data_IF_166889027456
#
_entry.id   IF_166889027456
#
_cell.length_a   1.000
_cell.length_b   1.000
_cell.length_c   1.000
_cell.angle_alpha   90.00
_cell.angle_beta   90.00
_cell.angle_gamma   90.00
#
_symmetry.space_group_name_H-M   'P 1'
#
loop_
_entity.id
_entity.type
_entity.pdbx_description
1 polymer ?
#
# COMPACT_ATOMS: atom_id res chain seq x y z
N UNK A 1 -23.46 -13.12 6.39
CA UNK A 1 -22.76 -11.89 6.34
C UNK A 1 -21.96 -12.02 4.66
N UNK A 2 -22.38 -10.88 4.17
CA UNK A 2 -22.37 -10.86 2.32
C UNK A 2 -20.74 -10.08 2.45
N UNK A 3 -19.52 -10.69 2.40
CA UNK A 3 -18.38 -10.54 2.45
C UNK A 3 -18.15 -9.18 1.33
N UNK A 4 -18.18 -8.21 1.65
CA UNK A 4 -18.31 -6.78 0.76
C UNK A 4 -16.70 -6.38 0.67
N UNK A 5 -16.29 -6.91 -0.22
CA UNK A 5 -14.97 -6.83 -1.57
C UNK A 5 -14.54 -5.08 -2.02
N UNK A 6 -13.59 -5.04 -1.03
CA UNK A 6 -12.84 -3.56 -1.39
C UNK A 6 -12.48 -3.39 -2.82
N UNK A 7 -12.66 -2.37 -3.52
CA UNK A 7 -12.48 -2.14 -5.01
C UNK A 7 -11.29 -2.69 -5.07
N UNK A 8 -10.33 -2.35 -4.72
CA UNK A 8 -8.78 -2.99 -5.09
C UNK A 8 -8.72 -4.54 -4.85
N UNK A 9 -9.15 -5.05 -3.70
CA UNK A 9 -9.41 -6.49 -3.93
C UNK A 9 -10.38 -7.14 -5.44
N UNK A 10 -11.12 -6.39 -5.64
CA UNK A 10 -11.87 -6.89 -7.14
C UNK A 10 -11.10 -6.29 -8.23
N UNK A 11 -10.26 -5.22 -8.52
CA UNK A 11 -8.98 -5.04 -9.47
C UNK A 11 -8.07 -6.06 -9.53
N UNK A 12 -7.59 -6.45 -8.54
CA UNK A 12 -6.45 -7.42 -8.37
C UNK A 12 -6.78 -8.97 -9.06
N UNK A 13 -7.91 -8.98 -8.63
CA UNK A 13 -8.75 -10.76 -8.50
C UNK A 13 -8.88 -10.86 -10.31
N UNK A 14 -9.41 -9.43 -11.01
CA UNK A 14 -9.56 -9.36 -12.13
C UNK A 14 -8.56 -9.16 -12.90
N UNK A 15 -7.91 -8.52 -12.68
CA UNK A 15 -6.37 -8.23 -13.10
C UNK A 15 -5.29 -9.92 -13.36
N UNK A 16 -5.55 -10.54 -12.17
CA UNK A 16 -4.76 -12.03 -12.10
C UNK A 16 -5.51 -12.30 -13.02
N UNK A 17 -6.85 -12.89 -12.87
CA UNK A 17 -7.30 -13.78 -14.15
C UNK A 17 -7.33 -13.67 -15.29
N UNK A 18 -7.77 -11.91 -15.28
CA UNK A 18 -6.97 -11.91 -17.22
C UNK A 18 -5.59 -11.98 -17.36
N UNK A 19 -4.57 -11.90 -16.72
CA UNK A 19 -3.03 -12.23 -17.10
C UNK A 19 -3.48 -13.92 -17.34
N UNK A 20 -3.53 -14.89 -16.66
CA UNK A 20 -3.63 -16.38 -16.68
C UNK A 20 -4.06 -16.59 -17.63
N UNK A 21 -5.30 -16.26 -17.98
CA UNK A 21 -5.83 -16.60 -19.44
C UNK A 21 -5.25 -15.78 -20.57
N UNK A 22 -4.86 -14.85 -20.64
CA UNK A 22 -3.68 -14.58 -21.52
C UNK A 22 -2.74 -15.28 -21.63
N UNK A 23 -1.91 -16.12 -20.61
CA UNK A 23 -1.35 -17.07 -20.58
C UNK A 23 -1.96 -18.32 -21.15
N UNK A 24 -2.78 -18.48 -20.81
CA UNK A 24 -2.98 -20.07 -21.25
C UNK A 24 -3.34 -20.04 -22.74
N UNK A 25 -4.29 -18.83 -22.92
CA UNK A 25 -4.37 -18.93 -24.48
C UNK A 25 -2.90 -18.90 -25.71
N UNK A 26 -1.86 -18.32 -24.71
CA UNK A 26 -0.51 -18.72 -25.53
C UNK A 26 -0.15 -19.88 -25.36
N UNK A 27 -0.56 -20.23 -24.26
CA UNK A 27 -0.27 -22.27 -24.41
C UNK A 27 -0.86 -22.91 -24.89
N UNK A 28 -2.00 -22.65 -26.06
CA UNK A 28 -3.33 -23.30 -26.60
C UNK A 28 -3.64 -24.33 -25.66
N UNK A 29 -3.95 -23.44 -24.14
CA UNK A 29 -4.86 -24.63 -23.70
C UNK A 29 -5.97 -24.17 -22.99
N UNK A 30 -6.95 -24.76 -22.58
CA UNK A 30 -8.33 -24.33 -22.37
C UNK A 30 -8.42 -23.58 -21.51
N UNK A 31 -9.17 -22.05 -21.92
CA UNK A 31 -9.18 -20.98 -21.09
C UNK A 31 -10.30 -20.87 -19.70
N UNK A 32 -11.10 -21.75 -19.73
CA UNK A 32 -11.52 -22.21 -18.47
C UNK A 32 -11.33 -22.88 -16.91
N UNK A 33 -9.99 -22.27 -16.66
CA UNK A 33 -8.89 -23.15 -15.77
C UNK A 33 -9.64 -23.33 -14.63
N UNK A 34 -10.95 -22.84 -14.35
CA UNK A 34 -12.00 -23.27 -13.01
C UNK A 34 -12.49 -25.08 -13.36
N UNK A 35 -12.15 -25.54 -14.73
CA UNK A 35 -12.65 -26.83 -14.79
C UNK A 35 -11.89 -27.77 -14.99
N UNK A 36 -10.39 -27.57 -14.96
CA UNK A 36 -9.68 -28.05 -14.65
C UNK A 36 -9.57 -29.11 -13.54
N UNK A 37 -8.79 -30.13 -13.63
CA UNK A 37 -8.51 -31.27 -12.48
C UNK A 37 -7.42 -30.66 -11.66
N UNK A 38 -6.95 -30.90 -10.18
CA UNK A 38 -6.57 -30.17 -9.48
C UNK A 38 -4.95 -30.27 -9.63
N UNK A 39 -4.90 -31.66 -10.59
CA UNK A 39 -3.03 -31.96 -11.45
C UNK A 39 -3.08 -31.28 -12.26
N UNK A 40 -3.99 -30.90 -13.00
CA UNK A 40 -3.93 -29.84 -14.75
C UNK A 40 -3.69 -28.81 -14.17
N UNK A 41 -4.37 -28.02 -12.80
CA UNK A 41 -4.31 -26.78 -12.44
C UNK A 41 -3.22 -26.58 -11.55
N UNK A 42 -2.18 -27.34 -11.02
CA UNK A 42 -1.01 -27.42 -10.65
C UNK A 42 -0.18 -27.34 -11.30
N UNK A 43 0.02 -28.71 -12.09
CA UNK A 43 1.26 -28.52 -13.66
C UNK A 43 1.20 -26.99 -14.22
N UNK A 44 0.02 -26.37 -14.67
CA UNK A 44 -0.11 -25.33 -15.23
C UNK A 44 0.22 -24.10 -14.06
N UNK A 45 0.06 -23.79 -13.18
CA UNK A 45 0.28 -23.15 -12.49
C UNK A 45 1.85 -23.12 -12.24
N UNK A 46 2.78 -24.40 -12.03
CA UNK A 46 3.60 -24.34 -12.04
C UNK A 46 4.49 -23.71 -13.07
N UNK A 47 4.03 -24.06 -14.42
CA UNK A 47 4.79 -23.00 -15.41
C UNK A 47 4.53 -21.82 -15.40
N UNK A 48 3.29 -21.28 -15.09
CA UNK A 48 3.09 -19.89 -15.14
C UNK A 48 4.00 -19.20 -14.31
N UNK A 49 4.18 -19.74 -12.90
CA UNK A 49 5.01 -18.49 -12.55
C UNK A 49 7.08 -18.88 -12.23
N UNK A 50 7.16 -20.05 -13.32
CA UNK A 50 8.49 -19.48 -13.65
C UNK A 50 8.76 -18.98 -15.04
N UNK A 51 7.43 -18.38 -16.11
CA UNK A 51 6.89 -18.24 -17.25
C UNK A 51 6.77 -16.62 -17.31
N UNK A 52 6.00 -16.42 -16.37
CA UNK A 52 5.39 -15.00 -15.75
C UNK A 52 6.50 -13.69 -16.00
N UNK A 53 6.09 -13.09 -16.89
CA UNK A 53 7.03 -11.30 -17.73
C UNK A 53 6.18 -10.36 -18.17
N UNK A 54 6.52 -9.50 -17.93
CA UNK A 54 5.84 -8.47 -18.36
C UNK A 54 5.57 -7.79 -19.56
N UNK A 55 5.09 -7.10 -20.24
CA UNK A 55 4.91 -6.92 -21.96
C UNK A 55 6.00 -6.30 -22.45
N UNK A 56 7.10 -5.99 -21.75
CA UNK A 56 8.27 -6.00 -22.24
C UNK A 56 9.22 -7.06 -22.18
N UNK A 57 8.76 -8.44 -21.95
CA UNK A 57 9.53 -9.60 -21.82
C UNK A 57 10.25 -9.40 -20.11
N UNK A 58 10.40 -8.76 -19.43
CA UNK A 58 11.09 -8.52 -17.90
C UNK A 58 10.30 -9.55 -16.83
N UNK A 59 10.91 -9.77 -16.06
CA UNK A 59 10.88 -10.65 -14.68
C UNK A 59 9.98 -9.71 -13.72
N UNK A 60 8.64 -10.02 -13.52
CA UNK A 60 8.11 -9.62 -12.37
C UNK A 60 8.65 -9.16 -10.88
N UNK A 61 8.77 -8.20 -10.44
CA UNK A 61 8.56 -8.59 -8.85
C UNK A 61 8.50 -9.15 -7.90
N UNK A 62 8.97 -9.96 -6.95
CA UNK A 62 8.22 -10.68 -6.05
C UNK A 62 7.29 -10.34 -5.85
N UNK A 63 6.79 -9.29 -5.06
CA UNK A 63 5.74 -8.78 -4.77
C UNK A 63 4.67 -8.70 -5.50
N UNK A 64 4.56 -8.55 -6.68
CA UNK A 64 3.55 -8.35 -8.07
C UNK A 64 3.30 -9.69 -8.24
N UNK A 65 4.14 -10.58 -8.47
CA UNK A 65 4.15 -12.42 -8.41
C UNK A 65 3.73 -13.12 -7.56
N UNK A 66 3.08 -12.15 -5.68
CA UNK A 66 2.76 -12.94 -4.57
C UNK A 66 0.93 -12.00 -5.07
N UNK A 67 1.11 -10.28 -5.69
CA UNK A 67 -0.02 -10.13 -5.60
C UNK A 67 -1.06 -11.24 -6.81
N UNK A 68 -0.32 -11.54 -7.64
CA UNK A 68 -1.00 -12.30 -8.72
C UNK A 68 -1.48 -13.69 -7.65
N UNK A 69 -0.65 -14.52 -7.22
CA UNK A 69 -1.39 -15.77 -6.72
C UNK A 69 -2.32 -15.67 -5.64
N UNK A 70 -2.38 -14.70 -4.77
CA UNK A 70 -3.41 -14.43 -3.91
C UNK A 70 -4.82 -13.94 -5.02
N UNK A 71 -4.50 -13.09 -5.80
CA UNK A 71 -5.51 -12.75 -6.99
C UNK A 71 -6.76 -14.06 -7.49
N UNK A 72 -5.32 -14.89 -7.92
CA UNK A 72 -6.02 -16.04 -8.38
C UNK A 72 -6.65 -17.09 -6.99
N UNK A 73 -5.97 -17.50 -5.81
CA UNK A 73 -6.25 -18.48 -5.28
C UNK A 73 -8.19 -17.68 -4.49
N UNK A 74 -7.87 -16.25 -4.36
CA UNK A 74 -9.33 -15.77 -4.09
C UNK A 74 -10.66 -16.16 -5.22
N UNK A 75 -10.23 -15.80 -6.30
CA UNK A 75 -10.97 -16.53 -7.49
C UNK A 75 -11.19 -17.98 -7.79
N UNK A 76 -10.29 -18.65 -7.42
CA UNK A 76 -10.49 -20.71 -7.43
C UNK A 76 -11.38 -20.64 -6.41
N UNK A 77 -10.70 -19.95 -4.79
CA UNK A 77 -11.42 -20.67 -3.77
C UNK A 77 -12.65 -19.89 -4.08
N UNK A 78 -13.41 -18.91 -4.55
CA UNK A 78 -14.81 -18.92 -4.81
C UNK A 78 -15.48 -19.50 -5.48
N UNK A 79 -14.62 -20.27 -6.78
CA UNK A 79 -15.24 -20.96 -7.84
C UNK A 79 -15.55 -22.08 -7.35
N UNK A 80 -14.43 -22.80 -6.88
CA UNK A 80 -14.25 -24.44 -6.19
C UNK A 80 -13.77 -24.79 -4.86
N UNK A 81 -13.82 -23.93 -3.90
CA UNK A 81 -13.55 -23.91 -2.57
C UNK A 81 -12.30 -24.72 -2.34
N UNK A 82 -11.17 -24.41 -3.28
CA UNK A 82 -9.72 -25.05 -3.17
C UNK A 82 -8.84 -23.88 -3.02
N UNK A 83 -7.63 -24.06 -2.25
CA UNK A 83 -6.88 -23.43 -1.83
C UNK A 83 -5.60 -23.55 -2.97
N UNK A 84 -5.10 -22.98 -3.91
CA UNK A 84 -3.77 -22.78 -4.26
C UNK A 84 -2.70 -23.09 -3.47
N UNK A 85 -2.65 -22.46 -2.35
CA UNK A 85 -1.38 -21.96 -1.74
C UNK A 85 -1.51 -23.21 -0.60
N UNK A 86 -2.28 -24.12 -0.64
CA UNK A 86 -2.49 -25.39 -0.09
C UNK A 86 -0.81 -26.65 -0.62
N UNK A 87 0.43 -26.53 0.23
CA UNK A 87 1.09 -27.60 -0.64
C UNK A 87 1.23 -29.39 -0.55
N UNK A 88 -0.21 -29.39 0.56
CA UNK A 88 -0.50 -31.09 0.06
C UNK A 88 -0.94 -31.65 -1.30
N UNK A 89 -1.89 -30.63 -1.89
CA UNK A 89 -2.71 -30.55 -2.83
C UNK A 89 -1.81 -29.56 -3.98
N UNK A 90 -1.27 -29.25 -3.62
CA UNK A 90 -0.46 -27.96 -5.00
C UNK A 90 0.94 -28.15 -4.92
N UNK A 91 1.73 -29.63 -5.02
CA UNK A 91 2.62 -29.96 -4.83
C UNK A 91 3.88 -29.48 -5.56
N UNK A 92 3.68 -29.46 -7.15
CA UNK A 92 4.53 -28.49 -8.07
C UNK A 92 4.58 -27.19 -8.31
N UNK A 93 3.05 -26.70 -8.44
CA UNK A 93 3.39 -25.22 -7.87
C UNK A 93 3.95 -24.42 -7.15
N UNK A 94 3.65 -24.72 -5.71
CA UNK A 94 4.11 -24.44 -4.95
C UNK A 94 5.56 -24.15 -4.84
N UNK A 95 6.42 -25.58 -5.16
CA UNK A 95 7.71 -25.51 -5.43
C UNK A 95 8.32 -24.53 -6.11
N UNK A 96 7.78 -24.85 -7.67
CA UNK A 96 7.78 -23.80 -8.52
C UNK A 96 7.92 -22.01 -8.15
N UNK A 97 6.67 -21.72 -7.26
CA UNK A 97 6.41 -20.30 -6.60
C UNK A 97 7.86 -20.06 -6.11
N UNK A 98 7.92 -20.86 -4.88
CA UNK A 98 8.99 -20.70 -3.81
C UNK A 98 10.43 -20.91 -4.56
N UNK A 99 10.95 -21.58 -5.35
CA UNK A 99 11.85 -21.50 -6.73
C UNK A 99 12.29 -19.82 -7.09
N UNK A 100 11.03 -19.52 -7.43
CA UNK A 100 11.28 -18.59 -8.75
C UNK A 100 11.43 -17.08 -7.30
N UNK A 101 10.34 -17.50 -6.08
CA UNK A 101 10.46 -16.45 -5.18
C UNK A 101 12.07 -16.78 -4.52
N UNK A 102 12.81 -17.07 -4.72
CA UNK A 102 14.42 -17.48 -4.33
C UNK A 102 14.85 -16.46 -5.36
N UNK A 103 14.80 -16.95 -6.73
CA UNK A 103 15.79 -16.23 -7.61
C UNK A 103 15.56 -14.98 -8.31
N UNK A 104 13.82 -14.54 -7.79
CA UNK A 104 13.95 -12.50 -7.50
C UNK A 104 14.67 -12.07 -6.65
N UNK A 105 14.87 -13.16 -5.64
CA UNK A 105 15.61 -12.23 -4.52
C UNK A 105 16.76 -12.27 -4.85
N UNK A 106 17.21 -13.32 -5.27
CA UNK A 106 18.80 -13.68 -5.91
C UNK A 106 19.06 -12.36 -6.90
N UNK A 107 18.07 -11.98 -8.05
CA UNK A 107 18.09 -11.41 -8.59
C UNK A 107 17.83 -9.44 -8.43
N UNK A 108 17.69 -9.23 -6.86
CA UNK A 108 17.28 -7.92 -6.45
C UNK A 108 16.00 -7.58 -6.72
N UNK A 109 15.27 -8.20 -7.36
CA UNK A 109 13.63 -7.65 -8.09
C UNK A 109 12.78 -8.33 -6.91
N UNK A 110 13.05 -8.35 -5.36
CA UNK A 110 13.00 -8.41 -4.00
C UNK A 110 12.37 -7.27 -3.19
N UNK A 111 13.52 -6.12 -3.97
CA UNK A 111 14.03 -5.09 -2.87
C UNK A 111 12.76 -3.94 -2.65
N UNK A 112 12.35 -3.72 -2.02
CA UNK A 112 11.32 -2.63 -1.31
C UNK A 112 11.62 -1.27 -1.51
N UNK A 113 11.55 -0.33 -1.98
CA UNK A 113 12.08 0.79 -1.83
C UNK A 113 11.23 1.46 -1.26
N UNK A 114 12.03 1.72 1.18
CA UNK A 114 11.05 2.67 1.64
C UNK A 114 11.08 3.84 1.65
N UNK A 115 10.58 4.62 2.02
CA UNK A 115 10.31 5.69 2.38
C UNK A 115 11.20 6.69 3.09
N UNK A 116 11.93 7.58 3.22
CA UNK A 116 12.68 8.21 4.49
C UNK A 116 11.80 8.53 5.66
N UNK A 117 11.93 8.53 6.67
CA UNK A 117 11.17 9.21 7.46
C UNK A 117 11.39 10.82 7.77
N UNK A 118 10.30 10.85 8.01
CA UNK A 118 9.19 12.15 8.00
C UNK A 118 10.36 13.03 8.43
N UNK A 119 11.15 14.38 8.46
CA UNK A 119 12.05 15.03 8.87
C UNK A 119 11.29 15.88 10.09
N UNK A 120 11.66 16.49 11.08
CA UNK A 120 10.95 17.38 12.35
C UNK A 120 10.82 18.91 11.23
N UNK A 121 11.55 19.29 10.76
CA UNK A 121 11.03 20.21 9.97
C UNK A 121 9.98 20.06 8.56
N UNK A 122 9.87 19.14 8.06
CA UNK A 122 8.61 19.08 7.03
C UNK A 122 7.70 18.54 8.36
N UNK A 123 7.32 17.76 9.41
CA UNK A 123 6.24 17.88 10.43
C UNK A 123 5.98 19.73 10.43
N UNK A 124 6.84 20.06 10.99
CA UNK A 124 6.66 21.48 11.30
C UNK A 124 6.09 22.35 10.16
N UNK A 125 6.24 22.21 8.99
CA UNK A 125 5.55 22.91 8.06
C UNK A 125 3.96 22.53 7.88
N UNK A 126 3.76 20.44 7.96
CA UNK A 126 2.75 20.28 8.32
C UNK A 126 1.64 20.60 8.68
N UNK A 127 2.56 20.99 10.23
CA UNK A 127 1.26 21.26 11.49
C UNK A 127 1.39 22.71 11.10
N UNK A 128 2.30 23.98 10.67
CA UNK A 128 2.38 25.59 10.45
C UNK A 128 1.36 25.55 9.13
N UNK A 129 0.99 24.71 7.97
CA UNK A 129 -0.16 25.04 7.00
C UNK A 129 -1.54 24.18 7.78
N UNK A 130 -1.72 23.46 8.80
CA UNK A 130 -2.82 22.80 8.98
C UNK A 130 -3.04 24.03 9.59
N UNK A 131 -2.62 24.67 10.78
CA UNK A 131 -3.09 25.76 11.87
C UNK A 131 -3.56 27.14 10.87
N UNK A 132 -2.93 26.80 9.84
CA UNK A 132 -3.31 28.08 9.02
C UNK A 132 -4.23 28.45 7.71
N UNK A 133 -4.48 27.16 7.39
CA UNK A 133 -6.04 27.08 6.38
C UNK A 133 -7.01 26.65 7.45
N UNK A 134 -6.88 26.06 8.61
CA UNK A 134 -8.31 25.49 9.31
C UNK A 134 -8.82 26.88 10.15
N UNK A 135 -10.20 27.75 9.35
CA UNK A 135 -11.07 28.41 9.65
C UNK A 135 -12.07 27.43 10.19
N UNK A 136 -12.35 26.72 10.14
CA UNK A 136 -13.59 25.65 10.01
C UNK A 136 -13.47 24.54 11.69
N UNK A 137 -14.56 23.85 12.46
CA UNK A 137 -14.66 23.54 13.45
C UNK A 137 -13.89 22.00 13.46
N UNK A 138 -13.51 21.44 12.33
CA UNK A 138 -12.89 20.10 12.31
C UNK A 138 -11.60 20.49 13.34
N UNK A 139 -10.83 21.17 13.96
CA UNK A 139 -9.69 21.07 14.98
C UNK A 139 -10.25 20.82 16.14
N UNK A 140 -11.48 21.17 16.22
CA UNK A 140 -12.04 20.52 17.95
C UNK A 140 -11.88 18.71 17.68
N UNK A 141 -12.00 18.44 16.90
CA UNK A 141 -12.16 16.95 16.80
C UNK A 141 -10.55 16.35 16.84
N UNK A 142 -10.22 16.83 15.72
CA UNK A 142 -8.41 16.71 15.88
C UNK A 142 -7.68 17.02 17.09
N UNK A 143 -7.98 18.23 17.91
CA UNK A 143 -7.59 18.26 19.33
C UNK A 143 -8.09 17.29 20.66
N UNK A 144 -9.54 17.04 20.25
CA UNK A 144 -9.71 16.44 21.12
C UNK A 144 -9.22 14.66 20.64
N UNK A 145 -9.41 14.17 19.78
CA UNK A 145 -8.27 13.04 19.38
C UNK A 145 -7.12 12.79 20.15
N UNK A 146 -6.34 14.12 19.70
CA UNK A 146 -4.77 13.61 20.47
C UNK A 146 -5.14 14.04 22.26
N UNK A 147 -5.78 14.35 22.78
CA UNK A 147 -6.30 14.69 24.34
C UNK A 147 -6.65 13.16 24.92
N UNK A 148 -7.63 12.75 24.08
CA UNK A 148 -8.25 10.92 24.20
C UNK A 148 -6.83 10.12 24.21
N UNK A 149 -5.93 10.19 22.98
CA UNK A 149 -5.27 9.73 23.10
C UNK A 149 -3.47 9.98 23.92
N UNK A 150 -4.25 10.89 24.68
CA UNK A 150 -2.98 10.88 25.83
C UNK A 150 -3.95 10.78 27.19
N UNK A 151 -5.09 10.24 27.47
CA UNK A 151 -5.44 9.70 28.57
C UNK A 151 -5.30 8.19 28.60
N UNK A 152 -5.45 7.48 26.67
CA UNK A 152 -5.42 5.56 27.22
C UNK A 152 -3.81 5.07 26.94
N UNK A 153 -3.28 5.87 28.45
CA UNK A 153 -1.60 4.86 28.61
C UNK A 153 -1.67 3.24 28.77
N UNK A 154 -1.66 2.86 27.73
CA UNK A 154 -1.12 1.54 27.88
C UNK A 154 -0.54 0.59 26.93
N UNK A 155 -0.48 1.18 25.50
CA UNK A 155 -0.13 0.54 24.11
C UNK A 155 1.15 1.56 23.74
N UNK A 156 1.47 2.58 23.87
CA UNK A 156 2.42 3.60 22.97
C UNK A 156 3.93 3.67 24.20
N UNK A 157 5.06 2.40 23.87
CA UNK A 157 5.98 2.97 24.21
C UNK A 157 6.62 4.27 23.89
N UNK A 158 6.36 5.44 24.05
CA UNK A 158 7.08 6.28 23.27
C UNK A 158 7.92 6.44 24.18
N UNK A 159 9.76 6.98 23.91
CA UNK A 159 11.04 7.14 23.88
C UNK A 159 10.86 8.12 25.81
N UNK A 160 11.55 7.62 26.22
CA UNK A 160 11.39 7.83 28.13
C UNK A 160 11.75 9.37 27.63
N UNK A 161 12.29 9.75 27.30
CA UNK A 161 13.04 10.72 27.27
C UNK A 161 11.82 12.54 26.74
N UNK A 162 10.61 11.77 26.47
CA UNK A 162 9.91 13.02 26.05
C UNK A 162 8.79 13.22 27.16
N UNK A 163 8.89 12.63 28.30
CA UNK A 163 8.27 11.95 29.52
C UNK A 163 8.24 13.66 30.32
N UNK A 164 9.62 14.32 30.43
CA UNK A 164 9.93 15.15 31.31
C UNK A 164 10.11 16.30 31.09
N UNK A 165 9.81 16.46 29.68
CA UNK A 165 10.13 17.82 29.24
C UNK A 165 7.96 18.50 29.29
N UNK A 166 8.32 19.30 29.96
CA UNK A 166 6.84 20.26 30.02
C UNK A 166 6.58 20.80 28.67
N UNK A 167 5.43 19.95 28.10
CA UNK A 167 5.06 20.95 26.63
C UNK A 167 5.47 21.82 26.49
N UNK A 168 6.68 22.32 25.85
CA UNK A 168 6.69 23.82 25.01
C UNK A 168 5.26 23.86 24.85
N UNK A 169 4.55 25.00 25.43
CA UNK A 169 3.32 25.76 24.92
C UNK A 169 3.08 25.79 23.36
N UNK A 170 2.37 25.23 22.82
CA UNK A 170 2.28 25.43 21.13
C UNK A 170 2.18 26.62 20.66
N UNK A 171 1.40 27.31 21.98
CA UNK A 171 1.70 28.96 21.96
C UNK A 171 3.32 29.88 21.06
N UNK A 172 3.99 28.80 22.21
CA UNK A 172 5.74 29.55 22.57
C UNK A 172 6.24 29.07 20.98
N UNK A 173 5.92 27.53 20.78
CA UNK A 173 6.72 27.15 19.67
C UNK A 173 6.44 28.16 17.96
N UNK A 174 4.89 28.52 17.68
CA UNK A 174 4.13 28.99 17.10
C UNK A 174 4.72 30.44 16.81
N UNK A 175 5.34 30.85 18.35
CA UNK A 175 5.82 32.43 18.37
C UNK A 175 7.31 32.21 17.95
N UNK A 176 8.22 31.25 17.75
CA UNK A 176 9.57 31.42 17.34
C UNK A 176 9.82 30.99 16.47
N UNK A 177 9.05 30.69 15.74
CA UNK A 177 9.27 30.02 13.80
C UNK A 177 9.15 31.49 13.27
N UNK A 178 10.10 32.12 12.75
CA UNK A 178 9.76 33.16 11.75
C UNK A 178 9.04 33.22 10.70
N UNK A 179 7.63 33.80 10.37
CA UNK A 179 6.75 33.42 9.76
C UNK A 179 7.73 34.40 8.58
N UNK A 180 8.01 33.22 6.77
CA UNK A 180 8.16 34.48 6.17
C UNK A 180 7.13 34.92 5.31
N UNK A 181 7.60 36.14 5.02
CA UNK A 181 6.72 37.69 4.75
C UNK A 181 6.36 37.30 3.16
N UNK A 182 6.24 36.41 2.74
CA UNK A 182 6.27 35.97 1.61
C UNK A 182 4.61 34.71 1.35
N UNK A 183 3.39 35.70 1.70
CA UNK A 183 2.08 35.02 1.50
C UNK A 183 1.33 35.83 1.76
N UNK A 184 1.12 37.36 1.67
CA UNK A 184 0.24 38.01 1.73
C UNK A 184 -0.12 38.29 -0.11
N UNK A 185 -1.20 37.54 -0.46
CA UNK A 185 -1.63 37.36 -1.78
C UNK A 185 -2.54 36.78 -2.19
N UNK A 186 -3.81 37.16 -1.88
CA UNK A 186 -5.30 36.37 -2.80
C UNK A 186 -5.82 35.07 -1.99
N UNK A 187 -6.72 35.03 -1.88
CA UNK A 187 -7.89 34.39 -1.57
C UNK A 187 -8.04 33.86 -2.94
N UNK A 188 -8.52 32.69 -2.73
CA UNK A 188 -8.70 31.42 -3.71
C UNK A 188 -8.80 30.24 -3.22
N UNK A 189 -10.75 29.95 -2.90
CA UNK A 189 -10.86 28.60 -2.56
C UNK A 189 -10.67 27.72 -3.23
N UNK A 190 -9.65 27.07 -2.30
CA UNK A 190 -9.59 25.64 -2.70
C UNK A 190 -9.95 24.62 -2.18
N UNK A 191 -11.37 24.17 -3.00
CA UNK A 191 -12.09 22.85 -2.83
C UNK A 191 -11.13 21.49 -3.11
N UNK A 192 -10.62 21.16 -1.65
CA UNK A 192 -9.72 20.17 -1.87
C UNK A 192 -10.64 18.35 -1.97
N UNK A 193 -10.40 17.94 -3.08
CA UNK A 193 -10.92 16.67 -3.38
C UNK A 193 -9.73 15.62 -2.95
N UNK A 194 -10.43 14.65 -2.07
CA UNK A 194 -9.25 13.25 -1.97
C UNK A 194 -8.18 12.77 -2.55
N UNK A 195 -7.98 13.66 -3.99
CA UNK A 195 -6.82 13.33 -4.25
C UNK A 195 -5.84 14.66 -4.77
N UNK A 196 -5.41 15.28 -4.05
CA UNK A 196 -5.21 16.52 -3.36
C UNK A 196 -3.90 17.05 -2.68
N UNK A 197 -3.70 15.82 -1.28
CA UNK A 197 -2.84 16.46 -0.89
C UNK A 197 -1.56 16.19 -1.02
N UNK A 198 -1.20 15.39 -1.96
CA UNK A 198 0.16 15.01 -2.63
C UNK A 198 0.37 16.40 -3.49
N UNK A 199 -0.64 17.08 -3.79
CA UNK A 199 0.18 18.28 -4.32
C UNK A 199 0.00 19.50 -3.25
N UNK A 200 -0.69 19.77 -2.18
CA UNK A 200 -0.18 20.48 -1.57
C UNK A 200 0.82 20.25 -0.46
N UNK A 201 1.24 18.85 -0.57
CA UNK A 201 2.68 18.94 0.02
C UNK A 201 3.90 18.68 -0.71
N UNK A 202 3.64 18.76 -2.15
CA UNK A 202 4.45 19.08 -3.16
C UNK A 202 5.05 20.85 -3.12
N UNK A 203 3.60 21.56 -3.43
CA UNK A 203 3.69 22.59 -3.51
C UNK A 203 4.59 23.47 -1.67
N UNK A 204 3.87 22.58 -0.46
CA UNK A 204 5.03 22.96 0.90
C UNK A 204 6.40 22.53 0.70
N UNK A 205 6.86 21.97 -0.30
CA UNK A 205 7.71 21.92 -0.52
C UNK A 205 8.71 20.36 0.62
N UNK A 206 7.79 19.81 0.73
CA UNK A 206 8.07 18.63 1.53
C UNK A 206 8.33 17.88 0.81
N UNK A 207 10.15 17.38 0.69
CA UNK A 207 10.55 16.15 -0.33
C UNK A 207 10.33 14.84 -0.68
N UNK A 208 9.50 14.47 0.44
CA UNK A 208 9.76 12.88 0.96
C UNK A 208 8.09 12.06 0.85
N UNK A 209 7.87 12.58 0.08
CA UNK A 209 6.47 12.05 0.07
C UNK A 209 6.29 11.91 -1.72
N UNK A 210 6.85 11.57 -2.50
CA UNK A 210 6.69 11.31 -4.02
C UNK A 210 7.27 9.88 -4.25
#
# INVERSE_FOLDING_TARGET
MKNIETKNTKKQKTTANKLFREYLTEKSKPIEFEQYTVEQLDNTLASFYLEMRSKEGKLYKKTTMQAYRQGLNRHIQKCRDIDICNEDIFKKSCKSYKGMSKELKRLGLAAIKHHSSIKESDIGKMYSYFCKNLEDAQLLQYKNACTQLGKNHSCFSWPRKMRDRKWYDIDDILRTIPIPEAVKGNDSHFKVNDSDWREVMVQLGIKDFV
#
